data_IF_607216105119
#
_entry.id   IF_607216105119
#
_cell.length_a   1.000
_cell.length_b   1.000
_cell.length_c   1.000
_cell.angle_alpha   90.00
_cell.angle_beta   90.00
_cell.angle_gamma   90.00
#
_symmetry.space_group_name_H-M   'P 1'
#
loop_
_entity.id
_entity.type
_entity.pdbx_description
1 polymer ?
#
# COMPACT_ATOMS: atom_id res chain seq x y z
N UNK A 1 -45.41 29.16 27.06
CA UNK A 1 -44.56 28.01 26.43
C UNK A 1 -44.69 27.14 25.48
N UNK A 2 -43.56 27.22 24.13
CA UNK A 2 -44.49 26.33 23.09
C UNK A 2 -43.51 24.96 22.99
N UNK A 3 -43.91 23.86 22.71
CA UNK A 3 -43.14 22.65 22.71
C UNK A 3 -42.82 22.29 21.71
N UNK A 4 -41.69 21.61 21.96
CA UNK A 4 -40.11 20.85 21.22
C UNK A 4 -40.48 19.57 20.63
N UNK A 5 -40.38 19.18 19.31
CA UNK A 5 -41.15 18.21 18.37
C UNK A 5 -40.14 17.42 19.09
N UNK A 6 -41.56 15.65 18.97
CA UNK A 6 -41.10 14.17 19.37
C UNK A 6 -40.55 13.57 18.45
N UNK A 7 -39.56 13.75 18.13
CA UNK A 7 -38.41 12.90 16.93
C UNK A 7 -36.76 12.63 17.34
N UNK A 8 -36.35 13.61 18.47
CA UNK A 8 -34.88 13.38 19.15
C UNK A 8 -35.50 12.31 20.16
N UNK A 9 -34.99 10.97 19.85
CA UNK A 9 -34.85 9.85 20.16
C UNK A 9 -33.51 9.83 21.04
N UNK A 10 -32.66 9.73 22.14
CA UNK A 10 -31.52 9.62 22.41
C UNK A 10 -30.93 8.33 21.63
N UNK A 11 -29.71 8.56 21.40
CA UNK A 11 -28.99 7.11 21.10
C UNK A 11 -28.10 6.64 22.09
N UNK A 12 -28.71 6.25 22.82
CA UNK A 12 -27.55 6.02 24.20
C UNK A 12 -27.15 4.52 23.68
N UNK A 13 -25.59 4.72 24.11
CA UNK A 13 -24.85 3.84 23.83
C UNK A 13 -24.74 2.48 24.06
N UNK A 14 -25.28 1.23 23.04
CA UNK A 14 -26.15 0.09 23.79
C UNK A 14 -24.71 -0.63 24.34
N UNK A 15 -24.56 0.05 25.78
CA UNK A 15 -23.20 -0.74 26.46
C UNK A 15 -23.27 -2.09 26.06
N UNK A 16 -24.55 -3.22 26.25
CA UNK A 16 -24.37 -4.62 26.83
C UNK A 16 -23.87 -4.98 25.09
N UNK A 17 -24.44 -4.55 23.95
CA UNK A 17 -23.47 -4.87 22.63
C UNK A 17 -22.18 -4.68 22.52
N UNK A 18 -21.52 -3.37 23.22
CA UNK A 18 -20.11 -2.93 23.03
C UNK A 18 -19.52 -4.09 23.99
N UNK A 19 -19.73 -4.53 25.04
CA UNK A 19 -19.50 -5.63 26.52
C UNK A 19 -19.62 -6.47 25.19
N UNK A 20 -20.70 -7.62 24.81
CA UNK A 20 -20.35 -8.71 23.88
C UNK A 20 -19.31 -8.75 23.02
N UNK A 21 -19.18 -7.29 22.57
CA UNK A 21 -18.54 -7.22 21.37
C UNK A 21 -16.88 -7.38 21.72
N UNK A 22 -16.58 -6.68 22.84
CA UNK A 22 -15.13 -6.55 23.42
C UNK A 22 -15.28 -8.39 24.20
N UNK A 23 -16.22 -9.44 25.25
CA UNK A 23 -16.36 -10.54 24.89
C UNK A 23 -15.95 -11.27 23.55
N UNK A 24 -16.66 -11.00 22.81
CA UNK A 24 -16.15 -11.55 21.45
C UNK A 24 -14.52 -11.82 20.98
N UNK A 25 -13.83 -10.64 20.98
CA UNK A 25 -13.12 -10.09 20.32
C UNK A 25 -11.98 -10.60 21.49
N UNK A 26 -12.11 -10.61 22.59
CA UNK A 26 -11.16 -11.23 23.62
C UNK A 26 -10.95 -12.86 23.17
N UNK A 27 -12.07 -13.85 23.59
CA UNK A 27 -11.84 -14.94 23.16
C UNK A 27 -11.46 -15.39 21.76
N UNK A 28 -11.39 -14.13 20.23
CA UNK A 28 -10.82 -14.38 19.75
C UNK A 28 -9.05 -14.26 19.42
N UNK A 29 -8.56 -13.35 20.54
CA UNK A 29 -7.75 -13.24 20.93
C UNK A 29 -6.73 -14.46 21.52
N UNK A 30 -7.42 -15.26 22.45
CA UNK A 30 -7.21 -16.47 22.74
C UNK A 30 -6.95 -17.62 22.00
N UNK A 31 -8.16 -17.50 20.63
CA UNK A 31 -8.33 -18.82 20.19
C UNK A 31 -6.95 -18.54 19.18
N UNK A 32 -6.79 -17.35 18.81
CA UNK A 32 -5.57 -17.14 17.62
C UNK A 32 -3.75 -17.21 18.85
N UNK A 33 -4.04 -16.65 19.91
CA UNK A 33 -3.08 -17.39 21.15
C UNK A 33 -2.75 -19.17 21.18
N UNK A 34 -3.72 -19.61 21.46
CA UNK A 34 -3.84 -21.04 21.32
C UNK A 34 -3.24 -21.54 19.80
N UNK A 35 -3.97 -20.86 18.60
CA UNK A 35 -3.27 -21.70 17.63
C UNK A 35 -2.31 -21.64 17.07
N UNK A 36 -1.36 -20.62 17.57
CA UNK A 36 -0.12 -19.87 17.50
C UNK A 36 0.83 -20.75 18.36
N UNK A 37 0.94 -21.14 19.46
CA UNK A 37 1.63 -21.83 20.39
C UNK A 37 1.11 -23.15 20.13
N UNK A 38 0.29 -24.16 19.17
CA UNK A 38 0.37 -25.19 18.57
C UNK A 38 1.16 -25.27 17.39
N UNK A 39 1.01 -24.44 16.60
CA UNK A 39 1.96 -23.92 15.65
C UNK A 39 3.64 -23.73 16.03
N UNK A 40 3.90 -22.94 16.91
CA UNK A 40 5.27 -22.98 17.58
C UNK A 40 5.70 -24.51 18.06
N UNK A 41 4.98 -25.29 18.71
CA UNK A 41 4.94 -26.82 19.30
C UNK A 41 5.22 -27.46 17.80
N UNK A 42 4.48 -27.66 16.96
CA UNK A 42 4.63 -28.80 15.44
C UNK A 42 5.88 -28.22 15.03
N UNK A 43 6.26 -27.09 14.84
CA UNK A 43 6.99 -26.37 14.20
C UNK A 43 8.63 -27.13 15.09
N UNK A 44 8.41 -26.87 16.44
CA UNK A 44 9.68 -27.25 17.33
C UNK A 44 9.89 -28.64 17.09
N UNK A 45 8.51 -29.75 17.14
CA UNK A 45 8.81 -30.80 16.57
C UNK A 45 9.85 -31.01 15.29
N UNK A 46 9.03 -30.18 14.50
CA UNK A 46 9.34 -30.47 13.12
C UNK A 46 11.39 -29.96 12.61
N UNK A 47 11.97 -29.35 13.69
CA UNK A 47 13.21 -29.16 13.83
C UNK A 47 13.88 -29.57 14.38
N UNK A 48 13.19 -30.38 15.54
CA UNK A 48 13.79 -31.33 16.41
C UNK A 48 13.92 -32.66 15.74
N UNK A 49 12.98 -33.69 14.55
CA UNK A 49 12.71 -34.40 13.79
C UNK A 49 14.34 -34.75 12.75
N UNK A 50 14.01 -33.41 12.07
CA UNK A 50 14.49 -32.82 10.72
C UNK A 50 16.30 -32.96 11.82
N UNK A 51 16.79 -32.43 12.68
CA UNK A 51 17.98 -32.50 13.19
C UNK A 51 18.28 -33.95 13.60
N UNK A 52 17.37 -34.85 14.23
CA UNK A 52 17.30 -35.91 14.19
C UNK A 52 17.69 -36.90 12.74
N UNK A 53 17.02 -36.30 12.22
CA UNK A 53 17.21 -37.23 10.68
C UNK A 53 18.74 -36.94 10.47
N UNK A 54 18.85 -35.68 10.42
CA UNK A 54 20.33 -35.11 10.16
C UNK A 54 21.59 -35.41 10.76
N UNK A 55 21.25 -36.20 12.08
CA UNK A 55 21.72 -36.88 12.99
C UNK A 55 22.30 -38.63 12.52
N UNK A 56 21.31 -38.94 12.28
CA UNK A 56 21.47 -40.86 12.04
C UNK A 56 21.99 -40.45 10.53
N UNK A 57 21.46 -39.84 9.78
CA UNK A 57 22.55 -39.34 8.58
C UNK A 57 23.80 -39.12 8.51
N UNK A 58 24.40 -38.23 9.31
CA UNK A 58 25.95 -38.30 9.69
C UNK A 58 26.15 -39.81 10.23
N UNK A 59 25.61 -40.41 11.09
CA UNK A 59 26.29 -41.46 12.00
C UNK A 59 26.02 -42.69 10.53
N UNK A 60 25.35 -43.16 10.27
CA UNK A 60 25.36 -43.92 8.65
C UNK A 60 26.38 -43.20 7.55
N UNK A 61 26.78 -42.26 7.40
CA UNK A 61 27.88 -41.60 6.64
C UNK A 61 29.43 -41.83 7.62
N UNK A 62 29.37 -41.53 8.94
CA UNK A 62 30.85 -42.59 9.17
C UNK A 62 30.65 -43.63 9.65
N UNK A 63 29.24 -44.55 9.99
CA UNK A 63 29.51 -45.98 9.40
C UNK A 63 30.02 -46.91 7.95
N UNK A 64 29.60 -46.01 6.98
CA UNK A 64 30.14 -46.13 5.26
C UNK A 64 31.54 -46.05 5.72
N UNK A 65 32.18 -44.79 5.93
CA UNK A 65 33.08 -44.30 5.50
C UNK A 65 34.90 -45.34 6.27
N UNK A 66 33.84 -45.99 6.66
CA UNK A 66 35.05 -47.38 7.41
C UNK A 66 35.34 -48.38 7.12
N UNK A 67 34.83 -49.26 5.70
CA UNK A 67 34.62 -50.28 5.09
C UNK A 67 35.09 -49.97 3.36
N UNK A 68 36.13 -50.17 2.93
CA UNK A 68 36.33 -50.74 1.67
C UNK A 68 36.45 -50.41 0.14
N UNK A 69 36.32 -50.13 -0.85
CA UNK A 69 37.02 -49.62 -1.84
C UNK A 69 36.10 -50.58 -3.33
N UNK A 70 36.23 -49.64 -4.43
CA UNK A 70 36.25 -49.59 -6.04
C UNK A 70 34.51 -50.56 -6.31
N UNK A 71 34.98 -49.87 -8.10
CA UNK A 71 34.36 -50.50 -8.92
C UNK A 71 32.96 -50.08 -9.36
N UNK A 72 32.61 -49.22 -10.21
CA UNK A 72 31.38 -49.09 -11.07
C UNK A 72 30.43 -50.08 -11.89
N UNK A 73 29.68 -49.08 -12.39
CA UNK A 73 28.87 -49.21 -13.91
C UNK A 73 27.16 -49.50 -13.34
N UNK A 74 26.82 -48.60 -14.19
CA UNK A 74 25.77 -49.03 -15.20
C UNK A 74 24.04 -48.83 -14.90
N UNK A 75 23.55 -48.12 -15.42
CA UNK A 75 21.74 -48.09 -15.99
C UNK A 75 20.26 -48.45 -15.19
N UNK A 76 19.72 -47.16 -16.12
CA UNK A 76 18.22 -46.74 -15.94
C UNK A 76 17.70 -47.74 -14.76
N UNK A 77 16.40 -46.63 -14.49
CA UNK A 77 15.23 -46.31 -15.46
C UNK A 77 14.19 -45.54 -14.40
N UNK A 78 13.63 -44.74 -15.47
CA UNK A 78 12.40 -43.32 -15.04
C UNK A 78 11.45 -44.13 -14.56
N UNK A 79 10.37 -43.43 -13.39
CA UNK A 79 9.23 -43.65 -12.94
C UNK A 79 8.24 -42.25 -12.84
N UNK A 80 7.43 -41.50 -13.80
CA UNK A 80 6.64 -40.51 -13.60
C UNK A 80 5.63 -41.06 -12.75
N UNK A 81 5.24 -40.43 -11.54
CA UNK A 81 3.99 -40.42 -11.20
C UNK A 81 3.17 -39.23 -10.91
N UNK A 82 1.91 -39.11 -11.46
CA UNK A 82 0.96 -38.35 -11.54
C UNK A 82 -0.55 -38.70 -9.73
N UNK A 83 -0.68 -37.36 -9.80
CA UNK A 83 -1.72 -36.72 -8.79
C UNK A 83 -2.87 -37.97 -8.11
N UNK A 84 -3.39 -38.13 -7.57
CA UNK A 84 -4.31 -37.42 -7.24
C UNK A 84 -5.58 -35.86 -7.32
N UNK A 85 -6.22 -35.89 -7.25
CA UNK A 85 -6.90 -34.06 -6.89
C UNK A 85 -8.30 -34.10 -6.14
N UNK A 86 -8.71 -33.33 -5.97
CA UNK A 86 -10.13 -32.76 -4.89
C UNK A 86 -10.29 -33.62 -3.63
N UNK A 87 -11.24 -32.84 -2.56
CA UNK A 87 -11.36 -31.89 -2.31
C UNK A 87 -12.24 -31.91 -0.59
N UNK A 88 -12.01 -29.97 -0.21
CA UNK A 88 -12.37 -29.46 0.57
C UNK A 88 -11.84 -27.63 0.39
N UNK A 89 -13.00 -27.54 0.35
CA UNK A 89 -13.28 -25.98 0.74
C UNK A 89 -14.51 -25.62 1.67
N UNK A 90 -14.84 -24.42 2.46
CA UNK A 90 -15.64 -23.80 2.84
C UNK A 90 -15.21 -24.05 4.77
N UNK A 91 -14.21 -23.72 5.30
CA UNK A 91 -14.32 -23.19 6.66
C UNK A 91 -13.31 -22.36 7.19
N UNK A 92 -12.92 -21.29 6.96
CA UNK A 92 -11.96 -20.22 8.04
C UNK A 92 -11.87 -18.60 7.83
N UNK A 93 -12.90 -18.16 7.04
CA UNK A 93 -12.85 -16.82 6.21
C UNK A 93 -13.59 -15.85 7.15
N UNK A 94 -13.11 -15.64 8.48
CA UNK A 94 -13.46 -14.89 9.40
C UNK A 94 -12.82 -14.08 10.52
N UNK A 95 -11.66 -13.72 10.61
CA UNK A 95 -10.92 -12.76 11.19
C UNK A 95 -9.75 -12.14 10.95
N UNK A 96 -9.85 -11.33 9.89
CA UNK A 96 -9.25 -10.26 9.50
C UNK A 96 -10.28 -9.12 8.02
N UNK A 97 -11.17 -8.99 8.32
CA UNK A 97 -12.27 -9.10 7.55
C UNK A 97 -12.43 -7.11 7.24
N UNK A 98 -11.83 -6.29 7.74
CA UNK A 98 -11.76 -4.80 7.78
C UNK A 98 -10.76 -3.77 6.92
N UNK A 99 -9.96 -4.63 6.52
CA UNK A 99 -9.03 -3.94 5.58
C UNK A 99 -9.61 -3.85 4.05
N UNK A 100 -10.97 -4.43 3.95
CA UNK A 100 -10.99 -5.09 2.91
C UNK A 100 -12.05 -4.20 2.05
N UNK A 101 -12.98 -3.33 3.14
CA UNK A 101 -14.42 -2.85 2.75
C UNK A 101 -14.36 -1.78 1.65
N UNK A 102 -13.09 -1.18 1.32
CA UNK A 102 -12.95 0.00 0.34
C UNK A 102 -12.88 -0.78 -0.98
N UNK A 103 -12.56 -2.39 -1.12
CA UNK A 103 -12.55 -2.77 -2.70
C UNK A 103 -13.20 -3.84 -2.74
N UNK A 104 -13.72 -4.70 -2.04
CA UNK A 104 -14.62 -5.89 -2.21
C UNK A 104 -16.04 -5.41 -2.93
N UNK A 105 -16.79 -4.48 -3.18
CA UNK A 105 -17.86 -3.84 -4.13
C UNK A 105 -18.04 -4.15 -5.17
N UNK A 106 -16.97 -5.11 -5.90
CA UNK A 106 -16.72 -4.81 -7.05
C UNK A 106 -16.19 -6.33 -7.86
N UNK A 107 -17.07 -6.85 -7.66
CA UNK A 107 -16.47 -8.47 -8.21
C UNK A 107 -17.41 -9.78 -9.02
N UNK A 108 -18.20 -8.85 -10.26
CA UNK A 108 -18.98 -9.79 -10.92
C UNK A 108 -18.73 -9.55 -12.07
N UNK A 109 -18.95 -10.20 -13.37
CA UNK A 109 -19.29 -10.50 -14.39
C UNK A 109 -18.11 -10.41 -15.62
N UNK A 110 -18.29 -10.97 -17.02
CA UNK A 110 -17.64 -11.81 -17.90
C UNK A 110 -18.60 -11.93 -19.31
N UNK A 111 -18.06 -11.63 -20.67
CA UNK A 111 -17.13 -12.41 -21.36
C UNK A 111 -16.63 -11.53 -22.40
N UNK A 112 -16.15 -11.57 -23.39
CA UNK A 112 -15.10 -12.20 -24.30
C UNK A 112 -13.97 -12.17 -25.83
N UNK A 113 -12.99 -11.62 -25.49
CA UNK A 113 -12.36 -12.15 -26.95
C UNK A 113 -11.95 -10.75 -28.05
N UNK A 114 -11.35 -10.91 -29.34
CA UNK A 114 -9.93 -10.85 -28.75
C UNK A 114 -9.25 -10.07 -30.04
N UNK A 115 -7.57 -9.16 -30.21
CA UNK A 115 -6.96 -9.10 -31.58
C UNK A 115 -7.27 -7.83 -32.04
N UNK A 116 -6.05 -7.21 -32.86
CA UNK A 116 -4.86 -7.70 -33.13
C UNK A 116 -3.35 -6.21 -33.51
N UNK A 117 -3.04 -6.44 -32.75
CA UNK A 117 -0.60 -6.20 -33.19
C UNK A 117 -0.28 -4.91 -33.50
N UNK A 118 1.04 -4.30 -32.76
CA UNK A 118 1.63 -3.75 -33.71
C UNK A 118 2.33 -2.32 -34.47
N UNK A 119 3.40 -1.57 -33.87
CA UNK A 119 4.40 -2.13 -34.26
C UNK A 119 5.62 -0.84 -33.08
N UNK A 120 6.86 -1.11 -33.32
CA UNK A 120 7.41 -0.26 -32.21
C UNK A 120 8.01 0.81 -32.87
N UNK A 121 9.01 1.77 -31.96
CA UNK A 121 10.01 2.75 -32.15
C UNK A 121 10.40 3.04 -30.39
N UNK A 122 11.88 3.06 -30.68
CA UNK A 122 13.28 3.27 -29.56
C UNK A 122 13.48 5.05 -29.43
N UNK A 123 13.48 5.21 -28.47
CA UNK A 123 14.25 6.25 -27.99
C UNK A 123 15.19 6.33 -26.73
N UNK A 124 16.35 6.94 -26.89
CA UNK A 124 17.21 7.28 -25.38
C UNK A 124 16.87 8.48 -24.35
N UNK A 125 17.79 7.73 -23.11
CA UNK A 125 17.32 8.89 -21.96
C UNK A 125 18.02 10.28 -21.53
N UNK A 126 17.91 10.55 -22.78
CA UNK A 126 18.30 12.16 -22.76
C UNK A 126 17.13 12.91 -22.16
N UNK A 127 15.86 12.83 -22.89
CA UNK A 127 14.86 13.64 -23.06
C UNK A 127 14.06 13.84 -21.57
N UNK A 128 14.75 12.96 -20.79
CA UNK A 128 14.09 13.38 -18.93
C UNK A 128 14.79 14.42 -18.64
N UNK A 129 15.54 14.90 -18.73
CA UNK A 129 16.05 16.10 -18.19
C UNK A 129 15.63 17.83 -18.96
N UNK A 130 15.53 17.31 -20.16
CA UNK A 130 15.18 17.93 -21.54
C UNK A 130 13.72 18.29 -20.96
N UNK A 131 12.39 18.05 -20.64
CA UNK A 131 10.70 17.91 -20.02
C UNK A 131 11.12 18.67 -18.80
N UNK A 132 11.69 18.52 -18.31
CA UNK A 132 12.00 19.32 -16.38
C UNK A 132 12.20 20.48 -16.76
N UNK A 133 12.81 20.58 -17.67
CA UNK A 133 13.33 22.33 -18.14
C UNK A 133 12.39 22.47 -19.22
N UNK A 134 11.29 21.89 -19.66
CA UNK A 134 9.93 22.48 -20.48
C UNK A 134 9.34 22.78 -19.94
N UNK A 135 8.75 21.77 -18.58
CA UNK A 135 7.63 22.99 -17.68
C UNK A 135 7.74 24.10 -17.15
N UNK A 136 9.23 24.07 -16.82
CA UNK A 136 9.26 25.45 -15.87
C UNK A 136 9.09 26.53 -16.74
N UNK A 137 9.44 26.49 -18.03
CA UNK A 137 9.16 27.74 -19.21
C UNK A 137 7.38 27.68 -19.81
N UNK A 138 6.61 26.80 -19.41
CA UNK A 138 4.97 26.73 -19.64
C UNK A 138 4.72 27.32 -18.61
N UNK A 139 4.68 28.32 -17.25
CA UNK A 139 3.83 28.52 -16.69
C UNK A 139 3.16 29.84 -16.82
N UNK A 140 3.14 30.13 -17.52
CA UNK A 140 2.91 32.23 -18.65
C UNK A 140 1.95 31.71 -19.55
N UNK A 141 0.59 31.26 -19.32
CA UNK A 141 0.01 31.36 -20.45
C UNK A 141 -1.97 30.90 -19.75
N UNK A 142 -2.64 32.36 -19.39
CA UNK A 142 -3.26 32.21 -18.78
C UNK A 142 -4.89 32.01 -19.74
N UNK A 143 -5.18 30.98 -19.63
CA UNK A 143 -6.18 29.74 -20.21
C UNK A 143 -7.48 31.01 -19.89
N UNK A 144 -8.48 31.74 -20.77
CA UNK A 144 -9.57 32.11 -20.01
C UNK A 144 -10.74 31.11 -19.62
N UNK A 145 -10.52 29.78 -19.97
CA UNK A 145 -11.76 29.09 -20.14
C UNK A 145 -11.94 28.42 -18.76
N UNK A 146 -10.88 28.38 -17.60
CA UNK A 146 -10.88 28.02 -16.36
C UNK A 146 -11.78 28.74 -15.46
N UNK A 147 -12.76 29.03 -16.08
CA UNK A 147 -14.36 29.73 -15.27
C UNK A 147 -15.47 29.32 -14.63
N UNK A 148 -15.42 27.85 -14.58
CA UNK A 148 -16.19 26.61 -14.40
C UNK A 148 -15.79 25.64 -13.37
N UNK A 149 -14.61 25.50 -13.42
CA UNK A 149 -14.41 24.73 -12.34
C UNK A 149 -14.18 24.64 -10.87
N UNK A 150 -14.49 23.83 -9.91
CA UNK A 150 -15.09 23.71 -8.85
C UNK A 150 -13.73 24.27 -7.90
N UNK A 151 -13.76 24.31 -6.85
CA UNK A 151 -12.61 25.25 -5.91
C UNK A 151 -12.81 23.76 -4.87
N UNK A 152 -11.22 23.88 -4.35
CA UNK A 152 -11.00 22.94 -3.43
C UNK A 152 -11.34 23.15 -2.20
N UNK A 153 -12.12 22.96 -1.09
CA UNK A 153 -12.28 23.42 0.24
C UNK A 153 -12.00 23.42 1.28
N UNK A 154 -10.35 23.41 0.95
CA UNK A 154 -8.95 23.23 2.03
C UNK A 154 -9.42 23.81 3.40
N UNK A 155 -9.87 24.54 3.83
CA UNK A 155 -9.73 25.11 5.43
C UNK A 155 -11.14 23.93 5.96
N UNK A 156 -12.16 23.67 5.17
CA UNK A 156 -13.12 22.43 5.66
C UNK A 156 -12.57 21.50 5.88
N UNK A 157 -11.29 20.48 4.92
CA UNK A 157 -10.84 19.48 4.79
C UNK A 157 -9.95 19.15 5.86
N UNK A 158 -9.26 20.06 6.12
CA UNK A 158 -8.39 21.31 7.37
C UNK A 158 -8.98 20.33 8.59
N UNK A 159 -10.48 21.30 8.60
CA UNK A 159 -11.13 21.17 9.60
C UNK A 159 -11.73 19.70 9.93
N UNK A 160 -12.25 19.53 9.02
CA UNK A 160 -12.45 17.88 8.90
C UNK A 160 -11.36 16.61 9.52
N UNK A 161 -10.19 16.90 9.01
CA UNK A 161 -9.42 15.91 9.83
C UNK A 161 -9.37 15.37 10.98
N UNK A 162 -8.60 17.16 11.49
CA UNK A 162 -8.41 18.08 12.90
C UNK A 162 -9.68 17.01 13.58
N UNK A 163 -11.32 17.29 13.26
CA UNK A 163 -12.13 17.16 13.89
C UNK A 163 -12.66 15.35 14.29
N UNK A 164 -11.98 14.50 12.97
CA UNK A 164 -11.98 13.04 13.23
C UNK A 164 -11.04 12.27 14.07
N UNK A 165 -9.25 13.40 13.89
CA UNK A 165 -8.46 12.97 15.25
C UNK A 165 -9.63 13.22 16.57
N UNK A 166 -9.66 13.85 16.76
CA UNK A 166 -10.53 14.64 18.23
C UNK A 166 -11.41 13.38 18.57
N UNK A 167 -12.20 12.99 17.42
CA UNK A 167 -13.37 11.84 17.92
C UNK A 167 -12.74 10.40 18.45
N UNK A 168 -12.26 10.66 19.33
CA UNK A 168 -11.56 9.18 20.15
C UNK A 168 -12.44 7.86 20.53
N UNK A 169 -13.98 8.14 21.16
CA UNK A 169 -14.73 7.49 21.78
C UNK A 169 -16.01 7.15 21.36
N UNK A 170 -16.35 7.54 19.53
CA UNK A 170 -17.71 7.21 19.04
C UNK A 170 -17.43 5.75 18.82
N UNK A 171 -18.17 5.43 18.47
CA UNK A 171 -18.54 3.91 17.63
C UNK A 171 -17.75 3.45 16.15
N UNK A 172 -17.66 4.21 15.61
CA UNK A 172 -16.81 4.67 14.42
C UNK A 172 -15.45 4.35 14.47
N UNK A 173 -14.85 5.75 15.65
CA UNK A 173 -13.51 5.49 16.42
C UNK A 173 -12.98 3.67 16.45
N UNK A 174 -14.10 3.61 17.22
CA UNK A 174 -13.93 2.11 17.48
C UNK A 174 -13.84 0.88 17.13
N UNK A 175 -14.77 1.02 15.60
CA UNK A 175 -14.70 0.23 14.51
C UNK A 175 -13.72 0.21 13.51
N UNK A 176 -12.79 1.48 13.57
CA UNK A 176 -11.89 1.83 12.61
C UNK A 176 -10.51 1.81 13.19
N UNK A 177 -10.30 1.24 15.27
CA UNK A 177 -8.98 1.44 15.46
C UNK A 177 -8.17 0.88 14.74
N UNK A 178 -8.22 -0.43 14.08
CA UNK A 178 -7.17 -1.16 13.56
C UNK A 178 -6.63 -0.46 12.45
N UNK A 179 -7.06 0.83 11.70
CA UNK A 179 -6.48 1.33 10.91
C UNK A 179 -6.41 2.73 11.51
N UNK A 180 -6.35 2.74 12.54
CA UNK A 180 -5.63 4.30 13.11
C UNK A 180 -4.37 5.07 12.61
N UNK A 181 -3.30 4.33 12.75
CA UNK A 181 -2.12 4.76 12.09
C UNK A 181 -2.05 5.05 10.79
N UNK A 182 -2.95 4.53 9.83
CA UNK A 182 -2.91 4.47 8.79
C UNK A 182 -3.60 6.10 8.33
N UNK A 183 -4.89 5.91 9.29
CA UNK A 183 -5.88 6.93 8.76
C UNK A 183 -5.33 8.25 9.80
N UNK A 184 -4.20 8.58 10.12
CA UNK A 184 -2.76 9.37 11.09
C UNK A 184 -2.32 10.09 9.81
N UNK A 185 -1.53 8.71 8.83
CA UNK A 185 -0.63 9.07 7.75
C UNK A 185 -1.30 9.55 6.90
N UNK A 186 -2.86 9.27 6.52
CA UNK A 186 -3.21 9.59 5.29
C UNK A 186 -4.06 11.27 5.49
N UNK A 187 -3.96 11.58 6.86
CA UNK A 187 -4.80 12.65 7.53
C UNK A 187 -3.73 14.25 7.36
N UNK A 188 -2.47 13.44 8.13
CA UNK A 188 -1.16 14.91 7.80
C UNK A 188 -0.72 14.88 6.61
N UNK A 189 -0.58 13.90 5.76
CA UNK A 189 0.10 14.08 4.25
C UNK A 189 -1.33 14.68 3.90
N UNK A 190 -2.29 14.58 3.92
CA UNK A 190 -3.24 15.75 3.28
C UNK A 190 -3.32 17.14 3.67
N UNK A 191 -2.89 17.32 4.93
CA UNK A 191 -2.90 18.65 5.53
C UNK A 191 -1.67 19.12 4.97
N UNK A 192 -0.31 18.39 5.20
CA UNK A 192 0.56 18.99 4.34
C UNK A 192 0.33 19.33 2.93
N UNK A 193 0.12 18.82 2.21
CA UNK A 193 -0.62 18.66 0.71
C UNK A 193 -1.00 19.82 0.55
N UNK A 194 -1.93 20.63 1.44
CA UNK A 194 -3.08 21.58 1.52
C UNK A 194 -2.29 22.86 2.58
N UNK A 195 -0.90 22.70 2.82
CA UNK A 195 -0.16 23.77 3.41
C UNK A 195 -0.83 23.95 5.43
N UNK A 196 -1.56 23.10 5.57
CA UNK A 196 -1.83 22.88 7.26
C UNK A 196 -1.37 21.98 7.93
N UNK A 197 -0.45 21.48 7.87
CA UNK A 197 0.83 20.18 8.69
C UNK A 197 0.89 21.06 9.98
N UNK A 198 1.26 22.20 10.20
CA UNK A 198 1.89 23.39 11.34
C UNK A 198 -0.20 23.48 12.33
N UNK A 199 -1.01 22.99 11.31
CA UNK A 199 -1.67 22.91 12.86
C UNK A 199 -2.00 21.41 13.52
N UNK A 200 -0.98 20.86 13.67
CA UNK A 200 -1.32 19.67 14.52
C UNK A 200 0.36 19.61 15.46
N UNK A 201 0.09 18.85 16.61
CA UNK A 201 1.34 18.96 17.65
C UNK A 201 1.89 17.38 17.10
N UNK A 202 3.10 17.66 16.68
CA UNK A 202 4.24 16.86 15.86
C UNK A 202 4.68 15.93 16.54
N UNK A 203 5.00 16.39 18.10
CA UNK A 203 5.45 15.65 18.99
C UNK A 203 4.75 14.71 20.09
N UNK A 204 3.56 15.14 20.21
CA UNK A 204 2.47 14.01 20.40
C UNK A 204 2.36 12.92 19.92
N UNK A 205 1.88 13.40 18.59
CA UNK A 205 1.59 12.38 17.30
C UNK A 205 2.76 11.48 16.64
N UNK A 206 4.17 12.03 16.91
CA UNK A 206 4.97 11.05 17.34
C UNK A 206 5.20 10.16 18.16
N UNK A 207 5.19 10.99 19.21
CA UNK A 207 5.01 9.70 20.60
C UNK A 207 4.06 8.74 20.43
N UNK A 208 2.52 9.33 20.34
CA UNK A 208 2.18 8.04 20.33
C UNK A 208 2.18 6.62 18.70
N UNK A 209 2.49 7.46 17.49
CA UNK A 209 3.53 6.59 17.06
C UNK A 209 4.38 5.16 17.04
N UNK A 210 5.23 6.01 18.04
CA UNK A 210 6.03 4.94 18.92
C UNK A 210 5.50 3.63 19.84
N UNK A 211 4.25 4.31 20.40
CA UNK A 211 3.92 3.70 21.52
C UNK A 211 2.65 2.25 20.79
N UNK A 212 2.40 2.45 18.95
CA UNK A 212 2.15 1.39 18.15
C UNK A 212 3.57 0.29 17.77
N UNK A 213 4.57 0.68 18.12
CA UNK A 213 5.93 -0.26 18.09
C UNK A 213 5.61 -1.19 18.56
N UNK A 214 5.80 -2.68 17.98
CA UNK A 214 5.77 -4.16 18.58
C UNK A 214 6.95 -4.44 19.24
N UNK A 215 7.81 -5.34 19.95
CA UNK A 215 8.75 -6.24 20.27
C UNK A 215 9.64 -6.63 19.21
N UNK A 216 8.83 -6.38 17.99
CA UNK A 216 9.40 -7.39 16.81
C UNK A 216 10.13 -6.55 16.06
N UNK A 217 9.28 -5.00 16.33
CA UNK A 217 10.39 -4.05 15.64
C UNK A 217 9.20 -3.07 14.53
N UNK A 218 8.47 -3.92 13.51
CA UNK A 218 7.21 -3.56 13.09
C UNK A 218 5.92 -2.39 13.63
N UNK A 219 4.81 -2.07 13.49
CA UNK A 219 4.01 -1.70 14.20
C UNK A 219 2.44 -1.94 14.03
N UNK A 220 1.85 -1.77 15.17
CA UNK A 220 0.53 -2.37 14.63
C UNK A 220 -0.06 -1.05 14.62
N UNK A 221 -1.90 -1.15 14.01
CA UNK A 221 -2.54 0.04 13.84
C UNK A 221 -2.91 0.57 14.67
N UNK A 222 -2.80 0.51 16.04
CA UNK A 222 -3.30 1.07 17.36
C UNK A 222 -2.12 0.78 18.26
N UNK A 223 -2.33 1.26 19.45
CA UNK A 223 -1.15 0.96 20.47
C UNK A 223 -2.06 -1.29 21.17
N UNK A 224 -0.90 -1.50 21.36
CA UNK A 224 -1.25 -3.12 21.36
C UNK A 224 -2.02 -4.11 20.32
N UNK A 225 -1.92 -3.58 19.37
CA UNK A 225 -2.33 -4.13 18.04
C UNK A 225 -0.91 -5.26 17.79
N UNK A 226 -1.45 -6.35 17.23
CA UNK A 226 -0.34 -7.32 16.22
C UNK A 226 0.24 -6.21 14.97
N UNK A 227 1.76 -6.16 14.90
CA UNK A 227 2.61 -5.84 14.11
C UNK A 227 2.12 -6.18 12.31
N UNK A 228 2.11 -5.50 11.42
CA UNK A 228 2.05 -5.16 10.37
C UNK A 228 2.32 -4.78 9.12
N UNK A 229 3.34 -5.11 8.17
CA UNK A 229 3.72 -4.05 7.09
C UNK A 229 2.93 -3.09 6.81
N UNK A 230 2.06 -2.55 6.54
CA UNK A 230 1.32 -2.02 6.39
C UNK A 230 1.11 -0.73 7.32
N UNK A 231 1.52 -1.02 8.32
CA UNK A 231 0.83 -0.14 9.62
C UNK A 231 2.44 0.31 9.86
N UNK A 232 3.74 -0.33 9.95
CA UNK A 232 4.97 -0.22 9.78
C UNK A 232 4.98 0.95 8.44
N UNK A 233 4.82 0.24 7.40
CA UNK A 233 5.07 2.05 6.51
C UNK A 233 4.03 3.10 6.94
N UNK A 234 3.29 3.01 7.45
CA UNK A 234 2.85 4.43 7.57
C UNK A 234 3.13 5.33 8.57
N UNK A 235 3.43 4.57 10.13
CA UNK A 235 4.43 4.70 11.00
C UNK A 235 5.79 5.55 10.11
N UNK A 236 6.80 4.70 9.45
CA UNK A 236 7.81 5.41 8.65
C UNK A 236 7.35 6.61 7.80
N UNK A 237 6.47 6.48 7.15
CA UNK A 237 5.75 7.95 6.44
C UNK A 237 5.43 9.10 7.57
N UNK A 238 4.54 8.62 8.41
CA UNK A 238 4.48 9.90 9.46
C UNK A 238 5.77 10.73 9.86
N UNK A 239 6.78 9.85 10.15
CA UNK A 239 8.29 10.13 10.88
C UNK A 239 9.15 10.47 9.78
N UNK A 240 9.07 10.11 8.59
CA UNK A 240 9.46 10.54 7.53
C UNK A 240 8.77 12.44 7.43
N UNK A 241 7.34 12.41 7.27
CA UNK A 241 6.60 13.82 6.75
C UNK A 241 7.53 15.14 8.22
N UNK A 242 7.38 14.61 9.39
CA UNK A 242 7.79 15.15 10.29
C UNK A 242 9.45 15.32 10.42
N UNK A 243 10.18 15.06 9.74
CA UNK A 243 11.62 14.72 9.87
C UNK A 243 11.93 14.19 10.80
N UNK A 244 11.50 13.27 11.00
CA UNK A 244 11.46 12.65 12.81
C UNK A 244 12.21 11.40 13.27
N UNK A 245 12.74 10.94 11.55
CA UNK A 245 13.34 9.31 11.46
C UNK A 245 14.13 9.41 12.15
N UNK A 246 15.20 9.85 13.24
CA UNK A 246 16.06 9.43 14.46
C UNK A 246 15.12 8.79 15.49
N UNK A 247 14.22 9.12 15.45
CA UNK A 247 13.30 8.68 16.48
C UNK A 247 13.57 6.99 16.57
N UNK A 248 13.67 6.47 15.49
CA UNK A 248 13.44 4.99 15.34
C UNK A 248 14.79 4.25 15.39
N UNK A 249 14.56 2.99 16.08
CA UNK A 249 15.95 1.77 15.66
C UNK A 249 15.80 1.89 13.99
N UNK A 250 16.39 2.36 13.41
CA UNK A 250 16.06 1.75 11.60
C UNK A 250 17.04 -0.05 11.48
N UNK A 251 17.74 -0.05 12.27
CA UNK A 251 17.93 -1.75 12.18
C UNK A 251 16.88 -2.50 12.34
N UNK A 252 16.11 -2.01 13.85
CA UNK A 252 15.45 -3.32 14.27
C UNK A 252 13.93 -3.06 13.40
N UNK A 253 13.57 -2.19 13.07
CA UNK A 253 12.51 -1.84 11.89
C UNK A 253 12.14 -2.26 10.41
N UNK A 254 14.17 -1.98 9.89
CA UNK A 254 14.39 -2.95 8.62
C UNK A 254 14.79 -4.28 8.68
N UNK A 255 15.10 -4.39 9.54
CA UNK A 255 15.32 -6.55 10.01
C UNK A 255 14.13 -7.12 9.79
N UNK A 256 12.75 -6.41 10.75
CA UNK A 256 11.02 -7.12 10.54
C UNK A 256 11.47 -7.01 9.30
N UNK A 257 10.94 -5.68 8.41
CA UNK A 257 10.59 -5.68 7.00
C UNK A 257 11.38 -6.63 6.26
N UNK A 258 12.60 -6.91 6.01
CA UNK A 258 13.52 -7.57 5.70
C UNK A 258 13.02 -9.50 6.23
N UNK A 259 12.62 -9.29 7.34
CA UNK A 259 12.19 -10.82 7.74
C UNK A 259 11.21 -11.31 7.15
N UNK A 260 9.75 -10.25 6.35
CA UNK A 260 8.84 -10.72 5.91
C UNK A 260 9.12 -11.21 4.47
N UNK A 261 10.60 -11.41 3.59
CA UNK A 261 11.05 -11.43 2.39
C UNK A 261 10.69 -13.16 2.29
N UNK A 262 9.74 -13.76 1.46
CA UNK A 262 9.73 -15.52 1.38
C UNK A 262 10.86 -16.02 0.18
N UNK A 263 11.07 -17.14 0.29
CA UNK A 263 12.11 -17.43 -0.80
C UNK A 263 12.16 -17.22 -2.43
N UNK A 264 10.84 -17.26 -2.82
CA UNK A 264 10.53 -17.17 -3.84
C UNK A 264 10.49 -15.16 -4.43
N UNK A 265 10.66 -14.62 -3.70
CA UNK A 265 11.06 -12.77 -3.54
C UNK A 265 9.53 -11.96 -3.41
N UNK A 266 8.88 -12.89 -2.90
CA UNK A 266 7.24 -11.86 -2.38
C UNK A 266 7.66 -11.80 -1.20
N UNK A 267 6.55 -11.03 -0.33
CA UNK A 267 6.50 -9.98 0.84
C UNK A 267 5.20 -10.46 2.16
N UNK A 268 5.36 -11.07 2.97
CA UNK A 268 4.03 -11.44 3.39
C UNK A 268 3.94 -9.95 4.80
N UNK A 269 2.86 -10.07 4.79
CA UNK A 269 2.05 -9.12 5.50
C UNK A 269 2.17 -8.64 6.74
N UNK A 270 2.39 -9.90 7.73
CA UNK A 270 2.76 -10.39 8.88
C UNK A 270 3.05 -11.56 8.92
N UNK A 271 3.77 -11.95 10.09
CA UNK A 271 3.87 -13.62 10.53
C UNK A 271 2.65 -14.63 10.14
N UNK A 272 1.84 -14.26 9.64
CA UNK A 272 0.54 -15.45 9.40
C UNK A 272 1.09 -15.59 7.89
N UNK A 273 1.63 -15.39 7.18
CA UNK A 273 1.85 -15.54 5.31
C UNK A 273 0.93 -15.16 4.11
N UNK A 274 -0.04 -13.88 4.61
CA UNK A 274 -0.94 -13.48 3.47
C UNK A 274 0.40 -12.87 2.52
N UNK A 275 -0.29 -13.42 1.38
CA UNK A 275 1.23 -12.97 0.10
C UNK A 275 0.24 -11.93 -0.37
N UNK A 276 0.72 -10.67 -1.02
CA UNK A 276 -0.01 -9.84 -2.18
C UNK A 276 1.08 -8.51 -2.25
N UNK A 277 0.97 -8.38 -3.81
CA UNK A 277 1.84 -7.08 -4.59
C UNK A 277 1.67 -6.42 -3.55
N UNK A 278 0.89 -6.00 -2.99
CA UNK A 278 0.51 -4.24 -2.17
C UNK A 278 2.05 -4.77 -0.80
N UNK A 279 2.33 -6.13 -0.49
CA UNK A 279 3.05 -6.25 0.68
C UNK A 279 4.25 -5.88 -0.01
N UNK A 280 4.95 -6.12 -1.15
CA UNK A 280 6.28 -5.96 -2.02
C UNK A 280 6.57 -4.79 -2.26
N UNK A 281 5.97 -4.12 -2.81
CA UNK A 281 5.52 -2.81 -2.54
C UNK A 281 6.08 -1.94 -1.18
N UNK A 282 4.98 -2.01 -0.23
CA UNK A 282 5.10 -1.54 1.06
C UNK A 282 6.64 -1.76 1.72
N UNK A 283 7.32 -3.10 1.70
CA UNK A 283 8.50 -3.44 2.22
C UNK A 283 9.50 -2.22 0.84
N UNK A 284 9.50 -2.77 -0.18
CA UNK A 284 10.32 -2.27 -0.52
C UNK A 284 10.40 -0.62 -0.55
N UNK A 285 9.26 0.41 -0.65
CA UNK A 285 9.37 1.75 -0.29
C UNK A 285 9.48 2.12 1.03
N UNK A 286 9.36 1.07 1.86
CA UNK A 286 9.70 1.23 4.01
C UNK A 286 11.19 1.02 3.78
N UNK A 287 11.65 0.30 3.03
CA UNK A 287 13.51 0.10 3.04
C UNK A 287 14.39 1.10 2.05
N UNK A 288 13.54 1.80 1.19
CA UNK A 288 14.02 3.02 0.22
C UNK A 288 14.01 3.87 1.27
N UNK A 289 12.81 4.51 1.85
CA UNK A 289 13.02 5.40 2.70
C UNK A 289 13.77 5.73 3.87
N UNK A 290 13.95 4.44 4.42
CA UNK A 290 15.04 3.98 5.65
C UNK A 290 16.61 3.89 4.93
N UNK A 291 17.22 3.98 3.50
CA UNK A 291 18.34 3.69 2.87
C UNK A 291 18.58 2.33 3.07
N UNK A 292 17.54 1.30 3.17
CA UNK A 292 17.88 -0.14 4.10
C UNK A 292 17.79 -0.94 2.89
N UNK A 293 17.20 -0.72 1.69
CA UNK A 293 17.54 -1.63 0.75
C UNK A 293 18.25 -2.80 0.93
N UNK A 294 19.64 -2.88 0.80
CA UNK A 294 20.63 -3.79 1.34
C UNK A 294 20.21 -5.02 2.24
N UNK A 295 19.21 -4.43 2.76
CA UNK A 295 18.33 -6.14 3.77
C UNK A 295 17.79 -7.01 2.56
N UNK A 296 17.25 -6.58 1.65
CA UNK A 296 16.32 -7.60 0.73
C UNK A 296 16.66 -8.09 -0.33
N UNK A 297 16.91 -9.34 -1.03
CA UNK A 297 16.98 -9.61 -2.50
C UNK A 297 16.37 -9.31 -3.33
N UNK A 298 16.31 -7.92 -3.67
CA UNK A 298 15.95 -6.85 -4.80
C UNK A 298 15.40 -7.55 -5.82
N UNK A 299 16.54 -8.53 -6.32
CA UNK A 299 16.25 -9.29 -7.34
C UNK A 299 15.06 -10.23 -7.63
N UNK A 300 15.02 -10.93 -6.64
CA UNK A 300 13.81 -11.68 -6.02
C UNK A 300 12.50 -11.15 -6.05
N UNK A 301 12.50 -10.05 -5.52
CA UNK A 301 11.35 -9.10 -5.27
C UNK A 301 10.78 -8.53 -6.95
N UNK A 302 11.41 -7.83 -7.22
CA UNK A 302 11.48 -7.77 -9.24
C UNK A 302 11.04 -9.03 -9.28
N UNK A 303 11.60 -10.22 -9.60
CA UNK A 303 11.29 -11.33 -10.32
C UNK A 303 9.57 -11.81 -9.85
N UNK A 304 9.44 -11.83 -8.53
CA UNK A 304 8.02 -11.69 -8.15
C UNK A 304 6.83 -10.64 -8.16
N UNK A 305 7.37 -9.49 -8.45
CA UNK A 305 6.32 -8.27 -9.19
C UNK A 305 5.79 -8.79 -10.61
N UNK A 306 7.34 -9.57 -11.20
CA UNK A 306 7.02 -9.46 -12.89
C UNK A 306 6.26 -10.83 -12.94
N UNK A 307 6.26 -11.78 -12.22
CA UNK A 307 5.22 -13.17 -12.50
C UNK A 307 4.08 -12.86 -11.70
N UNK A 308 3.57 -11.31 -11.43
CA UNK A 308 2.17 -11.13 -11.27
C UNK A 308 1.85 -10.68 -12.55
N UNK A 309 2.77 -10.06 -13.56
CA UNK A 309 2.26 -8.99 -14.95
C UNK A 309 1.32 -10.29 -16.00
N UNK A 310 0.18 -9.81 -16.19
CA UNK A 310 -0.70 -10.09 -17.29
C UNK A 310 -0.42 -9.66 -18.30
N UNK A 311 -1.45 -10.30 -19.38
CA UNK A 311 -1.32 -10.52 -21.24
C UNK A 311 -1.84 -9.52 -21.19
N UNK A 312 -2.35 -8.59 -20.27
CA UNK A 312 -3.14 -7.68 -20.66
C UNK A 312 -2.28 -6.30 -20.16
N UNK A 313 -1.32 -6.48 -20.25
CA UNK A 313 0.02 -4.87 -19.31
C UNK A 313 -0.21 -5.19 -17.90
N UNK A 314 -1.21 -5.36 -17.32
CA UNK A 314 -1.20 -4.46 -15.93
C UNK A 314 -0.83 -5.75 -15.14
N UNK A 315 -1.00 -5.66 -13.72
CA UNK A 315 -0.84 -6.59 -12.68
C UNK A 315 -1.87 -7.24 -11.73
N UNK A 316 -1.84 -8.36 -11.16
CA UNK A 316 -3.08 -9.04 -9.98
C UNK A 316 -2.54 -8.81 -8.94
N UNK A 317 -3.17 -9.06 -7.61
CA UNK A 317 -2.55 -9.23 -6.28
C UNK A 317 -1.16 -10.50 -6.31
N UNK A 318 -1.48 -11.24 -7.17
CA UNK A 318 -0.68 -12.87 -7.26
C UNK A 318 -0.85 -13.34 -8.34
N UNK A 319 -0.36 -14.06 -8.81
CA UNK A 319 0.55 -14.66 -10.02
C UNK A 319 -0.83 -15.19 -10.67
N UNK A 320 -1.03 -14.77 -11.74
CA UNK A 320 -2.73 -15.36 -12.65
C UNK A 320 -3.93 -14.48 -11.94
N UNK A 321 -3.53 -13.30 -11.03
CA UNK A 321 -4.87 -13.06 -10.59
C UNK A 321 -5.14 -11.45 -11.65
N UNK A 322 -6.55 -11.04 -11.62
CA UNK A 322 -7.24 -10.37 -12.32
C UNK A 322 -6.29 -8.80 -12.11
N UNK A 323 -6.13 -8.17 -13.30
CA UNK A 323 -5.34 -7.10 -13.52
C UNK A 323 -6.06 -6.11 -12.38
N UNK A 324 -5.74 -5.39 -11.29
CA UNK A 324 -6.36 -4.16 -10.87
C UNK A 324 -5.89 -3.20 -10.28
N UNK A 325 -5.87 -1.86 -10.72
CA UNK A 325 -5.32 -0.61 -11.28
C UNK A 325 -4.66 0.07 -9.82
N UNK A 326 -4.85 -1.13 -8.39
CA UNK A 326 -4.26 -0.64 -7.01
C UNK A 326 -3.24 -1.66 -7.33
N UNK A 327 -2.97 -2.29 -7.56
CA UNK A 327 -1.95 -3.79 -8.03
C UNK A 327 -0.87 -3.36 -8.80
N UNK A 328 -1.63 -2.92 -9.70
CA UNK A 328 -0.87 -1.82 -10.72
C UNK A 328 0.23 -1.13 -10.20
N UNK A 329 -0.77 -0.12 -10.08
CA UNK A 329 0.05 1.13 -8.50
C UNK A 329 1.41 0.29 -7.68
N UNK A 330 1.31 -0.85 -6.54
CA UNK A 330 2.09 -1.38 -6.12
C UNK A 330 3.34 -1.69 -7.08
N UNK A 331 3.06 -2.55 -8.22
CA UNK A 331 4.09 -3.53 -8.49
C UNK A 331 5.13 -1.95 -9.83
N UNK A 332 4.44 -0.95 -10.11
CA UNK A 332 4.98 -0.41 -10.80
C UNK A 332 5.44 0.82 -10.09
N UNK A 333 5.15 1.41 -8.97
CA UNK A 333 5.66 1.85 -7.59
C UNK A 333 6.78 1.20 -7.22
N UNK A 334 6.97 -0.68 -7.20
CA UNK A 334 7.98 -0.87 -6.16
C UNK A 334 9.03 -0.89 -7.67
N UNK A 335 8.57 -1.46 -8.90
CA UNK A 335 9.60 -1.40 -10.06
C UNK A 335 10.26 0.26 -10.51
N UNK A 336 9.54 1.42 -10.09
CA UNK A 336 9.72 2.62 -9.83
C UNK A 336 11.34 2.69 -8.98
N UNK A 337 10.68 2.72 -7.38
CA UNK A 337 11.73 2.90 -6.37
C UNK A 337 12.99 1.77 -6.69
N UNK A 338 13.10 0.53 -8.04
CA UNK A 338 14.44 -0.16 -7.94
C UNK A 338 14.87 -0.13 -9.08
N UNK A 339 14.31 1.17 -10.00
CA UNK A 339 15.17 0.86 -11.04
C UNK A 339 14.65 0.49 -12.00
N UNK A 340 13.91 -0.78 -11.88
CA UNK A 340 13.31 -1.88 -12.90
C UNK A 340 11.97 -1.39 -14.12
N UNK A 341 11.68 -0.02 -14.19
CA UNK A 341 10.36 0.42 -14.75
C UNK A 341 10.57 -0.34 -16.36
N UNK A 342 11.47 -0.53 -16.87
CA UNK A 342 12.34 -1.14 -17.87
C UNK A 342 11.93 -2.01 -18.49
N UNK A 343 10.87 -3.07 -17.56
CA UNK A 343 9.96 -4.39 -17.99
C UNK A 343 8.40 -4.04 -17.85
N UNK A 344 8.02 -3.12 -17.76
CA UNK A 344 6.96 -2.37 -17.74
C UNK A 344 6.31 -2.45 -19.60
N UNK A 345 5.85 -2.39 -20.27
CA UNK A 345 5.34 -1.95 -21.41
C UNK A 345 4.04 -1.00 -21.02
N UNK A 346 4.98 0.35 -21.53
CA UNK A 346 4.62 1.65 -21.24
C UNK A 346 3.21 1.85 -21.64
N UNK A 347 3.16 1.47 -23.31
CA UNK A 347 2.32 1.94 -24.06
C UNK A 347 0.87 1.19 -23.91
N UNK A 348 1.09 -0.31 -23.86
CA UNK A 348 0.43 -1.29 -23.24
C UNK A 348 -0.76 -1.09 -21.96
N UNK A 349 0.11 -0.98 -20.89
CA UNK A 349 -0.30 -0.78 -19.71
C UNK A 349 -0.91 0.87 -19.89
N UNK A 350 -0.65 1.95 -20.18
CA UNK A 350 -0.80 2.92 -20.72
C UNK A 350 -2.36 2.86 -20.91
N UNK A 351 -2.73 1.95 -22.05
CA UNK A 351 -3.99 1.90 -22.46
C UNK A 351 -5.35 1.43 -21.30
N UNK A 352 -4.38 0.32 -20.74
CA UNK A 352 -5.26 -0.49 -19.99
C UNK A 352 -5.54 0.66 -18.56
N UNK A 353 -4.96 1.55 -18.41
CA UNK A 353 -4.80 2.23 -17.57
C UNK A 353 -5.75 3.63 -18.15
N UNK A 354 -5.84 4.50 -18.71
CA UNK A 354 -6.82 5.16 -19.46
C UNK A 354 -7.83 4.63 -19.97
N UNK A 355 -8.15 3.51 -20.15
CA UNK A 355 -9.55 2.83 -20.17
C UNK A 355 -10.26 2.47 -18.84
N UNK A 356 -9.87 3.08 -17.78
CA UNK A 356 -10.55 3.41 -16.54
C UNK A 356 -11.09 4.68 -16.26
N UNK A 357 -10.91 5.51 -17.19
CA UNK A 357 -11.78 6.61 -17.17
C UNK A 357 -12.76 6.52 -18.17
N UNK A 358 -13.94 6.69 -16.85
CA UNK A 358 -15.40 6.36 -17.23
C UNK A 358 -16.11 8.23 -17.79
N UNK A 359 -17.41 7.57 -18.25
CA UNK A 359 -17.96 8.25 -18.33
C UNK A 359 -18.66 10.37 -18.05
N UNK A 360 -18.49 9.99 -17.07
CA UNK A 360 -18.58 10.85 -15.56
C UNK A 360 -16.95 11.64 -15.43
N UNK A 361 -16.31 11.59 -15.45
CA UNK A 361 -14.64 12.15 -15.64
C UNK A 361 -14.07 10.97 -13.95
N UNK A 362 -14.42 10.62 -13.79
CA UNK A 362 -14.20 9.45 -12.62
C UNK A 362 -13.21 8.34 -12.97
N UNK A 363 -12.55 7.68 -12.43
CA UNK A 363 -11.51 6.77 -12.70
C UNK A 363 -12.12 4.92 -11.68
N UNK A 364 -11.72 4.01 -12.20
CA UNK A 364 -12.74 2.79 -11.88
C UNK A 364 -10.99 1.94 -11.78
N UNK A 365 -11.56 0.50 -10.69
CA UNK A 365 -9.84 -0.05 -10.44
C UNK A 365 -10.39 -1.02 -11.44
N UNK A 366 -10.96 -1.65 -11.97
CA UNK A 366 -10.91 -2.63 -12.98
C UNK A 366 -12.11 -2.46 -14.14
N UNK A 367 -11.97 -2.95 -15.50
CA UNK A 367 -13.58 -3.07 -16.50
C UNK A 367 -14.59 -3.16 -15.89
N UNK A 368 -15.73 -2.64 -16.48
CA UNK A 368 -16.97 -2.76 -16.46
C UNK A 368 -17.23 -2.37 -14.57
N UNK A 369 -16.79 -2.05 -13.63
CA UNK A 369 -16.80 -1.34 -12.57
C UNK A 369 -17.28 0.75 -12.58
N UNK A 370 -17.79 0.73 -11.58
CA UNK A 370 -18.22 1.87 -11.57
C UNK A 370 -16.82 2.76 -10.46
N UNK A 371 -17.11 4.11 -10.94
CA UNK A 371 -16.04 5.21 -10.51
C UNK A 371 -15.71 5.33 -8.93
N UNK A 372 -14.34 5.35 -9.06
CA UNK A 372 -13.94 6.03 -7.46
C UNK A 372 -12.66 6.93 -7.07
N UNK A 373 -13.04 7.54 -6.30
CA UNK A 373 -12.38 8.57 -6.32
C UNK A 373 -11.01 8.30 -5.62
N UNK A 374 -10.54 7.42 -5.21
CA UNK A 374 -9.54 6.52 -4.83
C UNK A 374 -8.41 6.45 -6.09
N UNK A 375 -8.95 6.18 -7.64
CA UNK A 375 -8.70 5.19 -8.36
C UNK A 375 -7.82 6.95 -8.94
N UNK A 376 -8.36 8.22 -8.86
CA UNK A 376 -7.71 9.53 -8.81
C UNK A 376 -6.04 9.09 -8.80
N UNK A 377 -6.06 8.70 -7.75
CA UNK A 377 -4.06 8.13 -7.29
C UNK A 377 -3.90 7.13 -7.64
N UNK A 378 -4.77 5.74 -7.67
CA UNK A 378 -3.67 4.33 -8.14
C UNK A 378 -3.57 4.88 -9.58
N UNK A 379 -4.65 5.10 -10.22
CA UNK A 379 -4.44 5.57 -12.25
C UNK A 379 -3.35 6.19 -12.49
N UNK A 380 -3.34 7.57 -11.99
CA UNK A 380 -2.75 8.57 -12.12
C UNK A 380 -1.41 8.12 -11.93
N UNK A 381 -1.20 7.65 -10.49
CA UNK A 381 0.62 7.76 -10.21
C UNK A 381 1.11 6.46 -11.19
N UNK A 382 0.06 5.76 -11.68
CA UNK A 382 1.06 4.46 -12.08
C UNK A 382 1.38 5.22 -14.32
N UNK A 383 0.34 5.89 -14.44
CA UNK A 383 0.17 6.65 -15.50
C UNK A 383 1.15 7.62 -15.49
N UNK A 384 1.73 8.41 -14.46
CA UNK A 384 2.80 9.08 -14.49
C UNK A 384 3.85 8.39 -14.74
N UNK A 385 4.26 7.49 -13.60
CA UNK A 385 5.24 6.73 -13.99
C UNK A 385 5.78 5.90 -15.04
N UNK A 386 4.67 5.79 -15.65
CA UNK A 386 5.33 5.05 -17.15
C UNK A 386 4.80 6.22 -18.13
N UNK A 387 4.80 7.85 -18.07
CA UNK A 387 5.05 8.85 -19.00
C UNK A 387 3.71 8.97 -19.91
N UNK A 388 2.00 8.56 -19.21
CA UNK A 388 1.28 8.66 -19.93
C UNK A 388 -0.18 9.15 -19.27
N UNK A 389 0.08 10.06 -18.65
CA UNK A 389 -0.67 11.08 -17.71
C UNK A 389 -1.80 11.88 -18.63
N UNK A 390 -0.84 12.22 -19.83
CA UNK A 390 -1.29 12.56 -21.01
C UNK A 390 -2.42 12.19 -22.24
N UNK A 391 -2.70 10.53 -22.00
CA UNK A 391 -4.30 9.92 -22.03
C UNK A 391 -5.41 9.83 -21.04
N UNK A 392 -5.15 10.67 -20.20
CA UNK A 392 -6.48 10.74 -19.00
C UNK A 392 -6.93 12.28 -19.53
N UNK A 393 -8.49 12.87 -19.70
CA UNK A 393 -9.13 13.93 -19.40
C UNK A 393 -9.01 14.42 -17.91
N UNK A 394 -7.92 15.07 -18.10
CA UNK A 394 -7.70 16.26 -16.24
C UNK A 394 -9.08 16.79 -16.17
N UNK A 395 -9.08 17.70 -17.27
CA UNK A 395 -10.33 18.31 -16.91
C UNK A 395 -11.89 17.62 -16.12
N UNK A 396 -12.28 16.61 -16.57
CA UNK A 396 -13.29 15.63 -16.34
C UNK A 396 -12.99 15.05 -14.86
N UNK A 397 -11.81 14.62 -14.48
CA UNK A 397 -11.26 14.33 -13.47
C UNK A 397 -11.15 14.72 -12.27
N UNK A 398 -10.67 16.67 -12.38
CA UNK A 398 -10.45 17.21 -11.37
C UNK A 398 -11.75 17.86 -11.10
N UNK A 399 -13.18 17.43 -12.37
CA UNK A 399 -14.55 17.78 -11.83
C UNK A 399 -14.84 16.71 -10.75
N UNK A 400 -14.72 15.28 -11.43
CA UNK A 400 -14.97 14.29 -10.74
C UNK A 400 -14.94 14.22 -9.02
N UNK A 401 -13.68 14.27 -8.91
CA UNK A 401 -13.36 14.40 -7.54
C UNK A 401 -13.70 15.71 -6.80
N UNK A 402 -13.52 16.72 -7.47
CA UNK A 402 -14.62 18.36 -6.75
C UNK A 402 -16.04 17.95 -6.40
N UNK A 403 -17.08 17.17 -7.08
CA UNK A 403 -18.23 16.53 -7.22
C UNK A 403 -18.39 15.66 -5.88
N UNK A 404 -17.25 15.21 -5.33
CA UNK A 404 -17.09 14.71 -4.37
C UNK A 404 -16.98 14.78 -2.61
N UNK A 405 -16.64 15.99 -2.95
CA UNK A 405 -16.26 17.12 -1.39
C UNK A 405 -17.35 17.12 -0.70
N UNK A 406 -17.70 16.90 0.60
CA UNK A 406 -18.69 17.33 1.71
C UNK A 406 -18.51 19.01 1.48
N UNK A 407 -19.69 19.66 0.51
CA UNK A 407 -19.59 21.21 0.75
C UNK A 407 -19.91 22.31 2.16
N UNK A 408 -20.44 21.35 3.11
CA UNK A 408 -20.92 21.89 4.47
C UNK A 408 -19.64 21.42 5.35
N UNK A 409 -19.56 20.18 5.42
CA UNK A 409 -18.72 19.66 6.55
C UNK A 409 -16.83 19.37 6.42
N UNK A 410 -16.84 19.39 5.18
CA UNK A 410 -15.50 19.32 4.28
C UNK A 410 -15.47 17.44 4.64
N UNK A 411 -14.30 17.00 3.66
CA UNK A 411 -13.76 15.59 3.68
C UNK A 411 -14.29 15.40 1.84
N UNK A 412 -14.04 14.51 1.72
CA UNK A 412 -14.04 13.71 0.13
C UNK A 412 -14.83 12.15 0.31
N UNK A 413 -15.90 11.78 -0.30
CA UNK A 413 -15.90 10.47 -0.63
C UNK A 413 -15.75 9.17 -1.70
N UNK A 414 -16.10 8.38 -1.63
CA UNK A 414 -15.85 7.85 -2.92
C UNK A 414 -16.52 8.03 -4.41
N UNK A 415 -17.26 8.75 -4.06
CA UNK A 415 -18.32 9.43 -4.98
C UNK A 415 -19.41 10.29 -5.08
N UNK A 416 -19.78 10.87 -5.95
CA UNK A 416 -21.03 12.31 -5.11
C UNK A 416 -21.64 11.71 -4.53
N UNK A 417 -22.27 12.18 -3.07
CA UNK A 417 -23.63 12.26 -2.63
C UNK A 417 -23.21 10.92 -1.66
N UNK A 418 -22.34 10.02 -1.51
CA UNK A 418 -21.86 9.15 -0.69
C UNK A 418 -21.08 9.71 0.77
N UNK A 419 -20.84 9.03 1.39
CA UNK A 419 -20.18 9.56 2.71
C UNK A 419 -18.84 9.58 2.78
N UNK A 420 -18.40 10.53 3.24
CA UNK A 420 -16.45 11.10 2.98
C UNK A 420 -16.07 10.47 4.74
N UNK A 421 -14.55 10.10 4.43
CA UNK A 421 -13.78 9.49 5.21
C UNK A 421 -12.46 9.83 4.91
N UNK A 422 -11.48 10.01 5.55
CA UNK A 422 -10.08 10.36 5.78
C UNK A 422 -9.20 9.91 4.43
N UNK A 423 -9.70 8.26 4.05
CA UNK A 423 -8.64 7.82 2.92
C UNK A 423 -9.32 8.40 1.65
N UNK A 424 -10.38 8.61 0.97
CA UNK A 424 -10.88 9.44 0.13
C UNK A 424 -9.97 10.81 0.07
N UNK A 425 -10.62 11.28 1.15
CA UNK A 425 -10.17 12.73 1.56
C UNK A 425 -8.72 12.53 0.58
N UNK A 426 -7.97 11.80 1.54
CA UNK A 426 -6.23 11.78 0.96
C UNK A 426 -5.87 11.76 -0.44
N UNK A 427 -6.63 10.35 -1.24
CA UNK A 427 -6.22 10.16 -2.75
C UNK A 427 -7.59 10.85 -3.68
N UNK A 428 -8.28 11.82 -3.10
CA UNK A 428 -9.08 12.59 -3.55
C UNK A 428 -8.01 14.10 -3.86
N UNK A 429 -7.24 14.80 -2.72
CA UNK A 429 -6.24 15.98 -2.59
C UNK A 429 -4.73 15.44 -3.09
N UNK A 430 -4.79 14.19 -3.00
CA UNK A 430 -3.23 13.58 -3.84
C UNK A 430 -3.44 13.52 -5.21
N UNK A 431 -4.90 13.19 -5.98
CA UNK A 431 -4.90 12.76 -7.29
C UNK A 431 -5.19 14.33 -8.05
N UNK A 432 -5.58 15.27 -7.14
CA UNK A 432 -5.38 16.30 -7.81
C UNK A 432 -4.14 17.03 -7.64
N UNK A 433 -3.47 17.02 -6.57
CA UNK A 433 -2.11 17.42 -6.86
C UNK A 433 -1.27 16.71 -7.68
N UNK A 434 -1.36 15.54 -8.21
CA UNK A 434 -0.85 14.87 -9.58
C UNK A 434 -1.30 15.29 -10.35
N UNK A 435 -2.49 16.16 -10.63
CA UNK A 435 -3.12 17.03 -11.56
C UNK A 435 -2.65 17.99 -12.27
N UNK A 436 -1.52 18.57 -11.01
CA UNK A 436 -1.24 20.22 -11.01
C UNK A 436 -2.10 21.24 -10.62
N UNK A 437 -3.44 20.69 -9.75
CA UNK A 437 -3.96 21.72 -9.26
C UNK A 437 -3.38 22.81 -8.31
N UNK A 438 -4.39 24.13 -8.75
CA UNK A 438 -3.11 25.09 -8.01
C UNK A 438 -3.72 25.47 -6.45
N UNK A 439 -2.44 25.81 -5.62
CA UNK A 439 -2.84 26.15 -4.20
C UNK A 439 -2.30 25.15 -3.53
N UNK A 440 -1.96 23.92 -4.07
CA UNK A 440 -1.59 22.59 -3.07
C UNK A 440 -0.49 22.08 -4.03
N UNK A 441 0.46 21.73 -2.64
CA UNK A 441 1.87 20.98 -2.92
C UNK A 441 2.21 19.95 -4.07
N UNK A 442 3.26 19.61 -4.62
CA UNK A 442 3.24 18.63 -5.56
C UNK A 442 3.91 17.40 -4.70
N UNK A 443 2.83 16.47 -5.49
CA UNK A 443 3.26 14.85 -4.04
C UNK A 443 4.21 13.89 -5.27
N UNK A 444 5.02 12.73 -4.83
CA UNK A 444 5.63 11.88 -5.58
C UNK A 444 4.80 10.78 -6.03
N UNK A 445 5.05 10.61 -7.08
CA UNK A 445 3.31 9.67 -7.44
C UNK A 445 4.32 7.77 -7.22
N UNK A 446 5.39 7.55 -7.01
CA UNK A 446 6.42 6.65 -6.55
C UNK A 446 6.12 6.26 -4.84
N UNK A 447 5.96 7.19 -4.24
CA UNK A 447 6.62 7.51 -2.58
C UNK A 447 5.45 8.13 -2.22
N UNK A 448 4.55 8.30 -2.44
CA UNK A 448 3.13 8.85 -1.74
C UNK A 448 3.22 9.59 -0.70
N UNK A 449 4.05 10.58 -1.00
CA UNK A 449 4.64 11.67 0.11
C UNK A 449 5.37 13.02 -0.46
N UNK A 450 5.00 13.97 -0.52
CA UNK A 450 5.31 15.46 -0.48
C UNK A 450 6.69 15.22 -1.03
N UNK A 451 6.94 16.11 -2.61
CA UNK A 451 8.10 16.09 -3.25
C UNK A 451 8.80 16.89 -2.57
N UNK A 452 8.79 17.65 -1.69
CA UNK A 452 9.73 18.38 -1.00
C UNK A 452 10.33 17.35 0.29
N UNK A 453 9.39 16.49 0.99
CA UNK A 453 9.50 15.63 1.35
C UNK A 453 10.74 14.72 1.27
N UNK A 454 10.01 14.04 0.18
CA UNK A 454 11.29 12.75 -0.42
C UNK A 454 12.12 13.54 -0.78
N UNK A 455 12.32 14.44 -1.32
CA UNK A 455 13.59 15.53 -1.97
C UNK A 455 14.55 15.75 -0.54
N UNK A 456 13.99 16.21 0.51
CA UNK A 456 14.88 16.15 1.99
C UNK A 456 15.41 14.60 2.51
N UNK A 457 14.04 13.45 2.13
CA UNK A 457 14.58 12.01 2.32
C UNK A 457 16.33 11.52 1.46
N UNK A 458 15.91 11.74 0.08
CA UNK A 458 16.63 11.18 -0.60
C UNK A 458 18.17 12.15 -0.85
N UNK A 459 17.90 13.51 -0.89
CA UNK A 459 19.35 14.49 -1.11
C UNK A 459 20.05 14.62 0.03
N UNK A 460 19.47 14.52 1.66
CA UNK A 460 20.12 14.09 2.55
C UNK A 460 21.51 13.74 2.72
N UNK A 461 21.35 12.40 1.96
CA UNK A 461 22.69 11.88 1.94
C UNK A 461 23.91 12.70 1.34
N UNK A 462 23.87 14.06 0.22
CA UNK A 462 24.63 14.59 0.02
C UNK A 462 25.26 15.71 0.86
N UNK A 463 24.32 16.48 1.70
CA UNK A 463 24.65 17.16 2.81
C UNK A 463 25.92 16.39 4.04
N UNK A 464 25.55 15.15 4.16
CA UNK A 464 26.42 14.78 5.27
C UNK A 464 27.80 14.37 5.07
N UNK A 465 27.70 14.11 3.37
CA UNK A 465 29.15 13.38 3.01
C UNK A 465 30.07 14.82 3.07
N UNK A 466 29.37 15.84 2.89
CA UNK A 466 30.62 17.34 2.66
C UNK A 466 31.35 16.85 3.77
N UNK A 467 31.00 16.86 5.14
CA UNK A 467 31.19 17.26 6.81
C UNK A 467 32.31 15.98 7.09
N UNK A 468 32.79 15.54 6.34
CA UNK A 468 33.92 14.68 7.30
C UNK A 468 35.29 14.48 6.56
N UNK A 469 35.84 15.47 5.75
CA UNK A 469 36.96 15.79 4.91
C UNK A 469 37.60 16.42 5.19
N UNK A 470 37.69 17.21 6.23
CA UNK A 470 38.46 18.57 7.03
C UNK A 470 38.66 18.53 8.22
N UNK A 471 39.78 17.44 8.80
CA UNK A 471 40.48 17.93 9.88
C UNK A 471 41.61 16.96 9.85
#
# INVERSE_FOLDING_TARGET
>A
MRRLPRYLKKVEPNAHKIEEHCRKYQRLREEKQLRKSERDRQRRQAEAKATYEKSKKKEQQSEHEASDPDFASDLNDGKTYRYPFLPWLIETKKAQFLNFLSMEKCFQGLLSTPLSTFHLMQLDSEDFCSFLKKSASLSNSSNPNCNRMGELLVEKHAKYIITVEKRKDDFESVVMEHLRLNGVYWGLTTLDIMGKLAAVEQDEVSSWVMQCQHESGGFGGNIGHDPHVLYTLSAIQVLVLFDKLHVLDIDKVSNYIAGLQNEDGSFSGDIWGEVDTRFSYIAILSLALLHRLDKIDVGKAVKYILSCKNVDGGFGCTPGAESHAGQIFCCVAALAITGSLHHVDKDLLGWWLCERQVKSGGLNGRPEKLPDVCYSWWVLSSLIMIDRVHWIDKGKLVKFILDCQDKENGGISDRPDDAVDVFHTYFGVAGLSLLEYPGIKPIDPAYALPVDVVNRVMLGRYSLGFLHTSS
#
